data_IF_194840650665
#
_entry.id   IF_194840650665
#
_cell.length_a   1.000
_cell.length_b   1.000
_cell.length_c   1.000
_cell.angle_alpha   90.00
_cell.angle_beta   90.00
_cell.angle_gamma   90.00
#
_symmetry.space_group_name_H-M   'P 1'
#
loop_
_entity.id
_entity.type
_entity.pdbx_description
1 polymer ?
#
# COMPACT_ATOMS: atom_id res chain seq x y z
N UNK A 1 3.84 16.81 -4.09
CA UNK A 1 4.06 15.01 -3.38
C UNK A 1 5.07 14.21 -4.42
N UNK A 2 4.95 14.42 -5.70
CA UNK A 2 5.74 13.43 -6.89
C UNK A 2 7.30 14.31 -6.49
N UNK A 3 7.39 15.15 -6.76
CA UNK A 3 9.01 16.05 -6.74
C UNK A 3 9.35 15.93 -5.60
N UNK A 4 8.52 16.08 -4.39
CA UNK A 4 9.33 15.92 -2.88
C UNK A 4 9.53 14.50 -2.92
N UNK A 5 8.51 13.18 -3.30
CA UNK A 5 9.21 12.06 -2.71
C UNK A 5 9.95 11.41 -3.51
N UNK A 6 10.23 11.95 -4.28
CA UNK A 6 11.30 11.87 -5.96
C UNK A 6 12.93 12.14 -5.39
N UNK A 7 12.54 13.32 -5.08
CA UNK A 7 13.95 14.15 -4.05
C UNK A 7 14.42 12.83 -2.89
N UNK A 8 13.14 12.72 -1.89
CA UNK A 8 13.75 12.39 -0.61
C UNK A 8 14.05 10.46 -0.82
N UNK A 9 13.44 10.26 -1.71
CA UNK A 9 13.78 8.20 -1.61
C UNK A 9 14.70 8.56 -2.61
N UNK A 10 15.24 9.26 -3.89
CA UNK A 10 16.58 9.46 -4.36
C UNK A 10 17.80 9.40 -3.00
N UNK A 11 17.69 10.54 -2.50
CA UNK A 11 19.00 11.38 -1.62
C UNK A 11 19.40 10.67 -0.26
N UNK A 12 19.01 8.90 -0.12
CA UNK A 12 19.48 8.03 0.82
C UNK A 12 18.46 6.54 1.04
N UNK A 13 18.71 6.04 2.08
CA UNK A 13 17.67 5.12 2.43
C UNK A 13 17.00 5.61 3.82
N UNK A 14 15.93 6.05 3.10
CA UNK A 14 14.97 6.57 4.62
C UNK A 14 14.04 5.44 5.56
N UNK A 15 14.68 4.01 5.43
CA UNK A 15 13.60 3.12 5.99
C UNK A 15 14.55 2.33 7.48
N UNK A 16 13.60 2.13 8.76
CA UNK A 16 14.10 1.43 9.28
C UNK A 16 14.42 2.60 11.07
N UNK A 17 14.94 1.95 12.02
CA UNK A 17 14.78 2.86 13.48
C UNK A 17 15.55 4.23 13.14
N UNK A 18 16.80 4.53 12.05
CA UNK A 18 17.39 5.24 12.33
C UNK A 18 16.50 6.12 10.73
N UNK A 19 15.76 5.67 9.98
CA UNK A 19 15.08 6.03 8.99
C UNK A 19 13.78 6.89 9.27
N UNK A 20 13.43 7.67 8.82
CA UNK A 20 12.00 8.19 8.92
C UNK A 20 10.35 7.10 9.37
N UNK A 21 10.62 6.24 9.00
CA UNK A 21 9.56 5.25 9.28
C UNK A 21 10.11 3.96 9.43
N UNK A 22 9.68 2.98 10.28
CA UNK A 22 9.58 1.80 10.80
C UNK A 22 8.26 1.05 9.81
N UNK A 23 8.07 0.81 8.43
CA UNK A 23 6.83 -0.28 7.88
C UNK A 23 6.95 -1.67 8.51
N UNK A 24 5.65 -1.67 8.63
CA UNK A 24 5.31 -3.44 9.13
C UNK A 24 6.13 -4.29 8.88
N UNK A 25 6.38 -4.71 7.32
CA UNK A 25 7.95 -5.71 7.36
C UNK A 25 8.95 -5.50 8.66
N UNK A 26 9.43 -4.43 8.69
CA UNK A 26 10.87 -3.87 9.74
C UNK A 26 10.38 -3.86 11.26
N UNK A 27 9.01 -4.34 11.01
CA UNK A 27 8.96 -4.57 12.44
C UNK A 27 9.01 -6.01 12.75
N UNK A 28 8.63 -6.89 11.80
CA UNK A 28 8.36 -8.26 12.26
C UNK A 28 8.69 -8.99 10.91
N UNK A 29 8.88 -10.34 10.97
CA UNK A 29 8.80 -11.26 9.91
C UNK A 29 7.92 -11.99 10.15
N UNK A 30 6.89 -11.87 11.00
CA UNK A 30 5.51 -12.73 10.50
C UNK A 30 4.72 -11.90 9.85
N UNK A 31 5.34 -10.71 9.35
CA UNK A 31 4.39 -10.30 8.45
C UNK A 31 4.02 -10.85 7.05
N UNK A 32 5.46 -10.80 6.55
CA UNK A 32 6.01 -11.29 5.27
C UNK A 32 5.67 -12.61 5.40
N UNK A 33 5.59 -14.03 6.36
CA UNK A 33 5.52 -14.92 6.21
C UNK A 33 3.92 -15.07 5.97
N UNK A 34 3.19 -14.15 6.83
CA UNK A 34 1.84 -14.54 6.80
C UNK A 34 1.03 -13.89 5.05
N UNK A 35 1.92 -13.09 5.24
CA UNK A 35 1.43 -12.83 2.97
C UNK A 35 2.00 -13.76 2.42
N UNK A 36 3.28 -14.20 2.58
CA UNK A 36 3.41 -15.46 1.68
C UNK A 36 2.46 -16.25 1.94
N UNK A 37 2.17 -16.79 2.98
CA UNK A 37 1.59 -17.95 2.78
C UNK A 37 0.40 -17.91 2.92
N UNK A 38 0.03 -16.81 2.70
CA UNK A 38 -1.56 -16.03 2.22
C UNK A 38 -1.78 -16.44 0.64
N UNK A 39 -0.34 -16.01 0.07
CA UNK A 39 -0.24 -16.12 -1.53
C UNK A 39 -0.05 -17.77 -2.04
N UNK A 40 0.75 -18.76 -0.86
CA UNK A 40 1.06 -19.73 -0.97
C UNK A 40 -0.61 -20.67 -1.53
N UNK A 41 -1.38 -20.35 -0.32
CA UNK A 41 -3.02 -20.96 -0.11
C UNK A 41 -3.80 -20.67 -1.56
N UNK A 42 -3.79 -19.42 -1.87
CA UNK A 42 -4.22 -18.84 -3.33
C UNK A 42 -3.45 -20.05 -4.58
N UNK A 43 -2.23 -19.90 -4.94
CA UNK A 43 -1.62 -20.69 -5.52
C UNK A 43 -2.17 -22.00 -5.82
N UNK A 44 -1.85 -22.75 -4.38
CA UNK A 44 -2.22 -24.43 -3.94
C UNK A 44 -3.71 -24.51 -4.39
N UNK A 45 -4.64 -23.62 -3.84
CA UNK A 45 -5.76 -23.87 -4.06
C UNK A 45 -6.28 -23.46 -5.59
N UNK A 46 -5.99 -23.23 -6.44
CA UNK A 46 -5.92 -23.01 -7.60
C UNK A 46 -4.92 -23.94 -8.32
N UNK A 47 -4.44 -25.07 -8.24
CA UNK A 47 -4.38 -26.15 -8.36
C UNK A 47 -2.39 -25.73 -8.77
N UNK A 48 -1.87 -25.05 -7.92
CA UNK A 48 -0.54 -25.02 -8.71
C UNK A 48 0.04 -24.39 -10.31
N UNK A 49 -0.43 -23.55 -10.73
CA UNK A 49 -0.10 -23.31 -11.60
C UNK A 49 1.33 -23.15 -12.08
N UNK A 50 1.53 -23.83 -13.42
CA UNK A 50 3.44 -23.92 -13.84
C UNK A 50 3.60 -22.68 -13.29
N UNK A 51 3.57 -21.22 -14.36
CA UNK A 51 3.98 -19.75 -13.95
C UNK A 51 3.60 -18.48 -13.54
N UNK A 52 3.79 -18.84 -12.34
CA UNK A 52 2.88 -17.77 -11.40
C UNK A 52 4.48 -16.86 -10.97
N UNK A 53 3.32 -15.35 -10.88
CA UNK A 53 4.25 -14.45 -10.91
C UNK A 53 4.56 -13.35 -9.42
N UNK A 54 5.28 -13.45 -8.38
CA UNK A 54 5.51 -12.68 -7.00
C UNK A 54 5.17 -11.58 -8.07
N UNK A 55 4.60 -10.18 -7.54
CA UNK A 55 4.62 -8.64 -7.69
C UNK A 55 4.60 -7.99 -6.92
N UNK A 56 5.82 -6.89 -6.75
CA UNK A 56 5.41 -6.10 -5.59
C UNK A 56 5.80 -4.84 -5.59
N UNK A 57 4.91 -4.29 -5.67
CA UNK A 57 4.95 -2.66 -5.63
C UNK A 57 5.54 -1.66 -4.99
N UNK A 58 6.97 -1.28 -4.90
CA UNK A 58 7.52 -0.10 -4.41
C UNK A 58 8.00 -1.04 -3.18
N UNK A 59 8.87 -2.01 -3.08
CA UNK A 59 9.09 -2.58 -2.43
C UNK A 59 10.03 -2.52 -1.19
N UNK A 60 10.52 -0.83 -1.15
CA UNK A 60 11.41 -0.44 -0.29
C UNK A 60 12.89 -1.24 -0.21
N UNK A 61 12.94 -1.94 1.23
CA UNK A 61 14.30 -2.75 1.23
C UNK A 61 14.50 -4.16 0.65
N UNK A 62 13.30 -4.57 0.53
CA UNK A 62 13.11 -5.94 -0.32
C UNK A 62 12.84 -6.84 1.10
N UNK A 63 12.37 -6.57 2.32
CA UNK A 63 12.39 -7.76 3.41
C UNK A 63 11.30 -8.05 3.01
N UNK A 64 9.79 -7.56 3.13
CA UNK A 64 8.52 -7.70 2.74
C UNK A 64 8.96 -9.12 1.40
N UNK A 65 9.26 -9.34 0.62
CA UNK A 65 9.50 -10.15 -0.47
C UNK A 65 10.38 -11.13 0.21
N UNK A 66 11.43 -10.82 0.90
CA UNK A 66 12.37 -11.77 1.42
C UNK A 66 11.60 -12.99 2.15
N UNK A 67 11.18 -12.51 3.16
CA UNK A 67 10.19 -12.94 4.28
C UNK A 67 9.01 -13.90 3.37
N UNK A 68 8.37 -13.30 2.71
CA UNK A 68 7.13 -13.82 2.14
C UNK A 68 7.95 -15.65 0.82
N UNK A 69 8.78 -14.93 0.15
CA UNK A 69 9.40 -16.00 -0.70
C UNK A 69 10.18 -17.20 0.17
N UNK A 70 11.08 -16.88 1.56
CA UNK A 70 11.44 -18.04 2.37
C UNK A 70 9.94 -18.56 2.99
N UNK A 71 8.66 -18.08 2.90
CA UNK A 71 7.55 -18.78 3.46
C UNK A 71 7.21 -19.31 2.51
N UNK A 72 7.19 -19.28 1.31
CA UNK A 72 6.21 -19.98 0.02
C UNK A 72 7.50 -21.18 -0.18
N UNK A 73 8.69 -21.06 0.19
CA UNK A 73 9.46 -22.08 -0.60
C UNK A 73 9.70 -23.40 0.27
N UNK A 74 9.10 -23.77 1.18
CA UNK A 74 8.60 -24.19 2.16
C UNK A 74 7.54 -25.17 1.68
N UNK A 75 6.51 -24.97 0.99
CA UNK A 75 5.71 -25.44 -0.01
C UNK A 75 5.84 -25.79 -1.53
N UNK A 76 7.22 -25.68 -1.62
CA UNK A 76 7.84 -26.08 -3.27
C UNK A 76 6.89 -24.93 -4.33
N UNK A 77 6.71 -23.67 -3.56
CA UNK A 77 6.38 -22.68 -4.52
C UNK A 77 7.18 -21.55 -4.64
N UNK A 78 7.58 -21.16 -5.82
CA UNK A 78 8.48 -20.35 -6.01
C UNK A 78 8.81 -19.52 -7.17
N UNK A 79 7.65 -18.14 -7.19
CA UNK A 79 7.50 -17.99 -8.35
C UNK A 79 8.53 -16.11 -9.04
N UNK A 80 8.56 -16.68 -10.15
CA UNK A 80 9.26 -15.11 -10.65
C UNK A 80 9.22 -14.25 -10.15
N UNK A 81 10.12 -13.92 -9.50
CA UNK A 81 9.79 -12.00 -8.38
C UNK A 81 9.95 -10.82 -9.53
N UNK A 82 9.07 -10.06 -8.99
CA UNK A 82 9.08 -8.75 -10.00
C UNK A 82 8.75 -7.71 -9.35
N UNK A 83 9.96 -7.06 -9.06
CA UNK A 83 9.46 -5.76 -9.00
C UNK A 83 9.25 -4.34 -9.25
N UNK A 84 8.39 -3.45 -8.84
CA UNK A 84 8.03 -2.23 -9.59
C UNK A 84 8.81 -1.02 -8.72
N UNK A 85 10.00 -0.74 -8.87
CA UNK A 85 10.34 0.34 -8.44
C UNK A 85 11.21 0.78 -8.95
N UNK A 86 11.50 2.41 -8.85
CA UNK A 86 11.93 3.82 -10.32
C UNK A 86 13.54 3.92 -9.57
N UNK A 87 13.79 3.63 -8.08
CA UNK A 87 14.71 4.21 -7.73
C UNK A 87 15.77 3.21 -8.26
N UNK A 88 17.35 3.61 -8.45
CA UNK A 88 18.19 2.58 -8.73
C UNK A 88 19.03 2.45 -7.59
N UNK A 89 18.97 3.52 -6.69
CA UNK A 89 19.52 2.77 -5.03
C UNK A 89 18.94 1.95 -4.27
N UNK A 90 17.34 1.75 -4.53
CA UNK A 90 16.67 0.85 -3.98
C UNK A 90 16.77 -0.12 -4.54
N UNK A 91 16.91 -0.67 -5.93
CA UNK A 91 17.21 -1.35 -6.97
C UNK A 91 18.17 -2.04 -6.31
N UNK A 92 19.24 -1.48 -6.35
CA UNK A 92 20.57 -2.19 -6.10
C UNK A 92 20.49 -2.83 -4.42
N UNK A 93 20.20 -2.00 -3.09
CA UNK A 93 19.54 -2.74 -1.73
C UNK A 93 18.61 -3.64 -2.04
N UNK A 94 17.68 -4.06 -2.81
CA UNK A 94 16.53 -4.90 -2.82
C UNK A 94 17.46 -6.18 -3.51
N UNK A 95 18.19 -6.07 -4.29
CA UNK A 95 19.26 -7.33 -5.04
C UNK A 95 20.22 -7.83 -3.95
N UNK A 96 19.93 -7.20 -2.89
CA UNK A 96 20.95 -8.38 -1.84
C UNK A 96 19.77 -9.19 -0.72
N UNK A 97 18.75 -8.48 -1.07
CA UNK A 97 17.90 -9.64 0.11
C UNK A 97 17.07 -10.63 -1.09
N UNK A 98 16.97 -10.53 -2.31
CA UNK A 98 16.15 -10.99 -2.96
C UNK A 98 17.13 -11.12 -5.04
N UNK A 99 17.98 -11.78 -4.52
CA UNK A 99 18.93 -11.34 -5.87
C UNK A 99 18.39 -11.53 -7.40
N UNK A 100 17.38 -12.76 -7.39
CA UNK A 100 16.58 -13.24 -8.91
C UNK A 100 15.51 -12.22 -8.94
N UNK A 101 15.54 -11.10 -8.49
CA UNK A 101 13.90 -9.96 -9.02
C UNK A 101 14.33 -9.65 -10.10
N UNK A 102 13.49 -9.48 -11.00
CA UNK A 102 13.13 -8.46 -12.11
C UNK A 102 12.60 -7.20 -11.92
N UNK A 103 13.33 -5.93 -12.18
CA UNK A 103 12.89 -4.83 -12.27
C UNK A 103 11.82 -4.18 -13.12
N UNK A 104 11.25 -3.32 -12.95
CA UNK A 104 10.52 -2.83 -13.84
C UNK A 104 9.86 -1.08 -12.95
N UNK A 105 10.21 -0.29 -14.45
CA UNK A 105 9.85 0.97 -14.32
C UNK A 105 7.65 1.46 -13.43
N UNK A 106 6.99 0.90 -14.01
CA UNK A 106 5.73 0.50 -14.05
C UNK A 106 4.88 -0.83 -14.41
N UNK A 107 4.20 -0.52 -14.02
CA UNK A 107 3.05 -1.73 -14.02
C UNK A 107 2.62 -2.50 -15.44
N UNK A 108 2.61 -1.69 -16.55
CA UNK A 108 2.48 -2.12 -17.65
C UNK A 108 3.88 -3.10 -18.21
N UNK A 109 4.37 -3.19 -17.72
CA UNK A 109 6.27 -3.75 -18.25
C UNK A 109 6.23 -5.25 -17.59
N UNK A 110 4.82 -5.88 -16.33
CA UNK A 110 5.16 -6.42 -15.80
C UNK A 110 4.70 -7.57 -16.88
N UNK A 111 5.21 -9.51 -16.31
CA UNK A 111 5.38 -10.00 -17.72
C UNK A 111 3.51 -10.50 -17.54
N UNK A 112 2.83 -11.35 -19.58
CA UNK A 112 2.12 -11.34 -19.25
C UNK A 112 1.36 -12.84 -19.51
N UNK A 113 2.58 -13.93 -19.42
CA UNK A 113 2.38 -15.08 -19.90
C UNK A 113 1.67 -15.90 -18.46
N UNK A 114 1.32 -15.24 -17.53
CA UNK A 114 1.04 -15.88 -16.23
C UNK A 114 0.50 -15.39 -15.28
N UNK A 115 -0.86 -15.91 -14.27
CA UNK A 115 -1.09 -15.37 -13.13
C UNK A 115 -0.59 -14.07 -12.40
N UNK A 116 -0.70 -12.88 -11.79
CA UNK A 116 -0.07 -11.93 -11.17
C UNK A 116 -0.37 -12.38 -9.19
N UNK A 117 0.33 -12.09 -8.71
CA UNK A 117 0.08 -12.18 -7.08
C UNK A 117 0.61 -11.66 -6.94
N UNK A 118 -0.18 -9.98 -6.72
CA UNK A 118 0.19 -8.60 -6.67
C UNK A 118 0.47 -8.54 -5.30
N UNK A 119 1.40 -8.10 -4.62
CA UNK A 119 1.27 -7.15 -2.78
C UNK A 119 1.74 -5.54 -3.41
N UNK A 120 1.11 -4.73 -2.50
CA UNK A 120 1.05 -3.64 -2.62
C UNK A 120 1.10 -3.27 -1.29
N UNK A 121 2.02 -3.13 -0.22
CA UNK A 121 2.22 -2.77 1.01
C UNK A 121 2.62 -1.32 1.17
N UNK A 122 1.83 -0.36 1.75
CA UNK A 122 2.39 1.00 1.77
C UNK A 122 3.23 1.42 0.77
N UNK A 123 2.02 1.47 -0.69
CA UNK A 123 2.96 1.62 -1.78
C UNK A 123 1.85 3.07 -2.46
N UNK A 124 0.44 3.07 -1.86
CA UNK A 124 -0.66 4.12 -2.82
C UNK A 124 -0.79 4.76 -2.12
N UNK A 125 -0.12 5.10 -0.40
CA UNK A 125 -0.42 6.33 0.33
C UNK A 125 1.05 7.42 -0.51
N UNK A 126 1.78 6.28 -0.46
CA UNK A 126 3.39 7.48 -1.41
C UNK A 126 2.87 8.49 -2.32
N UNK A 127 1.54 7.46 -3.42
CA UNK A 127 1.25 8.39 -4.44
C UNK A 127 0.87 9.51 -4.45
N UNK A 128 1.36 10.10 -5.35
CA UNK A 128 0.38 12.23 -5.69
C UNK A 128 -0.96 11.93 -5.22
N UNK A 129 -1.13 12.60 -4.32
CA UNK A 129 -2.70 12.87 -4.24
C UNK A 129 -2.74 14.62 -5.00
N UNK A 130 -4.27 14.83 -5.30
CA UNK A 130 -5.04 16.13 -5.92
C UNK A 130 -5.99 16.35 -4.57
N UNK A 131 -5.82 17.61 -4.06
CA UNK A 131 -7.00 18.20 -3.34
C UNK A 131 -7.76 19.11 -3.95
N UNK A 132 -8.90 18.83 -4.05
CA UNK A 132 -10.13 19.83 -4.03
C UNK A 132 -10.77 20.81 -2.91
N UNK A 133 -10.69 22.21 -2.65
CA UNK A 133 -10.89 22.64 -1.52
C UNK A 133 -12.68 23.58 -2.41
N UNK A 134 -13.30 23.79 -1.45
CA UNK A 134 -14.46 24.31 -1.56
C UNK A 134 -14.74 25.53 -1.10
N UNK A 135 -14.83 26.74 -2.62
CA UNK A 135 -15.03 28.29 -1.86
C UNK A 135 -16.42 28.49 -1.64
N UNK A 136 -16.66 30.02 -1.60
CA UNK A 136 -17.76 30.49 -1.89
C UNK A 136 -17.87 30.53 -3.15
N UNK A 137 -17.28 30.32 -4.35
CA UNK A 137 -17.40 30.38 -5.97
C UNK A 137 -17.80 28.79 -6.51
N UNK A 138 -17.69 27.87 -5.46
CA UNK A 138 -17.76 26.55 -6.22
C UNK A 138 -16.42 25.61 -5.86
N UNK A 139 -16.31 24.69 -5.85
CA UNK A 139 -15.12 23.66 -5.78
C UNK A 139 -13.66 24.47 -6.78
N UNK A 140 -12.75 24.04 -6.02
CA UNK A 140 -11.48 24.58 -6.83
C UNK A 140 -10.34 23.32 -6.45
N UNK A 141 -9.07 23.25 -7.71
CA UNK A 141 -8.07 22.41 -7.20
C UNK A 141 -7.37 23.95 -6.25
N UNK A 142 -6.90 22.81 -5.06
CA UNK A 142 -6.03 23.38 -3.72
C UNK A 142 -4.51 23.57 -4.74
N UNK A 143 -3.71 24.21 -5.17
CA UNK A 143 -2.66 24.83 -5.81
C UNK A 143 -1.41 25.49 -4.92
N UNK A 144 -0.26 24.52 -5.21
CA UNK A 144 1.05 25.18 -3.88
C UNK A 144 1.55 26.37 -4.71
N UNK A 145 1.42 27.54 -4.28
CA UNK A 145 2.56 28.60 -4.68
C UNK A 145 3.16 29.14 -3.53
N UNK A 146 4.41 30.03 -4.47
CA UNK A 146 5.55 30.20 -3.59
C UNK A 146 4.71 31.80 -3.03
N UNK A 147 4.97 32.00 -1.84
CA UNK A 147 4.71 32.65 -0.68
C UNK A 147 5.97 33.97 -0.86
N UNK A 148 5.89 35.07 -0.36
CA UNK A 148 6.29 36.36 -0.58
C UNK A 148 7.89 35.50 0.24
N UNK A 149 8.32 34.66 -0.29
CA UNK A 149 9.91 34.44 0.12
C UNK A 149 10.51 33.58 -0.43
N UNK A 150 11.19 32.10 0.38
CA UNK A 150 11.51 31.13 0.05
C UNK A 150 10.52 30.21 0.29
N UNK A 151 9.26 30.34 1.16
CA UNK A 151 8.04 28.92 1.56
C UNK A 151 7.36 28.73 0.44
N UNK A 152 6.89 27.70 0.37
CA UNK A 152 5.42 27.15 -0.46
C UNK A 152 4.25 27.40 0.53
N UNK A 153 3.19 27.89 -0.11
CA UNK A 153 1.62 27.81 1.08
C UNK A 153 0.93 26.66 -0.14
N UNK A 154 -0.31 26.74 -0.05
CA UNK A 154 -1.44 25.93 -0.55
C UNK A 154 -2.71 27.30 -0.62
N UNK A 155 -3.06 27.15 -1.93
CA UNK A 155 -4.36 27.98 -2.25
C UNK A 155 -5.51 27.48 -3.49
N UNK A 156 -6.54 27.89 -3.45
CA UNK A 156 -7.34 27.58 -3.88
C UNK A 156 -7.10 28.21 -5.40
N UNK A 157 -6.92 27.34 -6.86
CA UNK A 157 -6.84 27.60 -8.17
C UNK A 157 -7.81 28.55 -8.40
N UNK A 158 -7.55 29.01 -10.06
CA UNK A 158 -9.16 29.70 -10.57
C UNK A 158 -9.63 28.95 -10.92
N UNK A 159 -9.56 27.56 -11.77
CA UNK A 159 -10.60 27.02 -12.61
C UNK A 159 -11.22 26.25 -12.03
N UNK A 160 -12.57 25.79 -11.74
CA UNK A 160 -14.06 25.34 -11.23
C UNK A 160 -13.36 23.88 -11.44
N UNK A 161 -14.02 22.99 -10.68
CA UNK A 161 -13.39 21.55 -10.23
C UNK A 161 -14.99 20.63 -10.09
N UNK A 162 -16.26 21.87 -9.77
CA UNK A 162 -17.24 20.75 -9.09
C UNK A 162 -17.71 19.60 -9.48
N UNK A 163 -17.47 19.39 -10.85
CA UNK A 163 -17.38 18.28 -12.09
C UNK A 163 -16.81 16.99 -11.40
N UNK A 164 -15.53 16.96 -10.70
CA UNK A 164 -14.69 16.39 -10.41
C UNK A 164 -14.76 15.87 -8.88
N UNK A 165 -15.72 16.23 -8.19
CA UNK A 165 -16.56 15.98 -6.82
C UNK A 165 -17.66 15.32 -6.68
N UNK A 166 -17.08 14.25 -6.01
CA UNK A 166 -18.60 13.13 -6.09
C UNK A 166 -20.25 14.18 -5.59
N UNK A 167 -21.51 13.26 -6.53
CA UNK A 167 -22.32 14.38 -6.13
C UNK A 167 -22.61 14.56 -4.69
N UNK A 168 -22.49 13.59 -3.76
CA UNK A 168 -22.61 13.40 -2.37
C UNK A 168 -21.71 14.76 -1.69
N UNK A 169 -20.84 15.36 -2.38
CA UNK A 169 -20.19 16.33 -1.56
C UNK A 169 -20.17 17.25 -2.23
N UNK A 170 -21.15 17.69 -3.35
CA UNK A 170 -21.42 18.64 -3.86
C UNK A 170 -21.64 19.60 -2.70
N UNK A 171 -22.59 19.76 -1.96
CA UNK A 171 -23.38 20.42 -0.44
C UNK A 171 -22.82 20.99 0.98
N UNK A 172 -21.09 20.50 0.20
CA UNK A 172 -20.33 20.23 1.71
C UNK A 172 -20.15 21.73 2.10
N UNK A 173 -20.12 22.13 2.99
CA UNK A 173 -19.57 23.47 4.28
C UNK A 173 -18.38 24.11 3.07
N UNK A 174 -18.36 25.25 3.23
CA UNK A 174 -17.28 26.14 2.83
C UNK A 174 -15.84 25.55 3.71
N UNK A 175 -14.84 25.21 2.58
CA UNK A 175 -13.95 24.87 3.19
C UNK A 175 -13.37 23.51 3.62
N UNK A 176 -14.47 22.79 3.45
CA UNK A 176 -14.39 21.21 2.62
C UNK A 176 -13.26 21.32 1.78
N UNK A 177 -12.18 19.62 2.19
CA UNK A 177 -11.27 19.14 1.22
C UNK A 177 -11.48 18.04 0.32
N UNK A 178 -11.44 17.87 -0.58
CA UNK A 178 -11.87 16.17 -1.54
C UNK A 178 -10.61 16.04 -1.78
N UNK A 179 -9.84 14.40 -1.74
CA UNK A 179 -8.69 14.22 -1.94
C UNK A 179 -9.02 13.40 -3.18
N UNK A 180 -8.28 13.24 -3.76
CA UNK A 180 -8.26 11.75 -4.78
C UNK A 180 -6.36 11.44 -5.42
N UNK A 181 -6.64 10.27 -5.55
CA UNK A 181 -5.25 10.10 -6.67
C UNK A 181 -5.15 9.44 -7.64
N UNK A 182 -5.35 10.35 -8.79
CA UNK A 182 -4.99 10.13 -10.10
C UNK A 182 -4.42 8.52 -10.28
N UNK A 183 -3.05 8.76 -9.78
CA UNK A 183 -2.17 7.73 -10.02
C UNK A 183 -2.58 6.68 -8.88
N UNK A 184 -2.68 6.26 -8.28
CA UNK A 184 -3.16 5.27 -8.03
C UNK A 184 -4.98 5.01 -8.75
N UNK A 185 -5.41 5.58 -8.89
CA UNK A 185 -6.48 4.79 -9.70
C UNK A 185 -6.35 4.50 -11.11
N UNK A 186 -4.91 4.88 -11.98
CA UNK A 186 -4.62 4.18 -12.85
C UNK A 186 -3.82 3.06 -12.85
N UNK A 187 -3.19 3.05 -11.90
CA UNK A 187 -2.28 1.69 -11.40
C UNK A 187 -2.78 0.78 -11.04
N UNK A 188 -4.03 0.71 -10.24
CA UNK A 188 -5.05 -0.01 -9.94
C UNK A 188 -5.97 -0.66 -10.73
N UNK A 189 -6.46 0.25 -11.88
CA UNK A 189 -6.90 0.06 -13.16
C UNK A 189 -6.37 -0.81 -13.87
N UNK A 190 -5.31 -0.87 -14.04
CA UNK A 190 -3.78 -1.59 -14.99
C UNK A 190 -4.31 -2.90 -14.55
N UNK A 191 -3.58 -2.93 -13.18
CA UNK A 191 -3.56 -4.15 -12.50
C UNK A 191 -4.86 -4.57 -12.77
N UNK A 192 -5.91 -4.11 -12.13
CA UNK A 192 -7.31 -5.01 -12.06
C UNK A 192 -7.42 -5.51 -13.72
N UNK A 193 -7.00 -5.08 -14.62
CA UNK A 193 -7.22 -5.32 -15.98
C UNK A 193 -6.60 -6.34 -16.26
N UNK A 194 -5.06 -6.11 -16.20
CA UNK A 194 -4.06 -7.93 -16.01
C UNK A 194 -4.63 -8.62 -15.39
N UNK A 195 -4.94 -8.46 -14.14
CA UNK A 195 -5.30 -9.82 -13.56
C UNK A 195 -6.83 -10.38 -14.01
N UNK A 196 -7.56 -9.69 -14.39
CA UNK A 196 -8.84 -10.51 -14.90
C UNK A 196 -8.52 -11.01 -16.64
N UNK A 197 -7.53 -10.75 -16.73
CA UNK A 197 -7.37 -11.11 -18.35
C UNK A 197 -6.37 -12.68 -18.19
N UNK A 198 -5.05 -12.29 -17.00
CA UNK A 198 -4.42 -13.73 -16.38
C UNK A 198 -4.59 -14.45 -15.69
N UNK A 199 -5.43 -13.89 -14.71
CA UNK A 199 -5.60 -14.54 -13.27
C UNK A 199 -4.78 -13.82 -12.58
N UNK A 200 -4.85 -14.49 -11.28
CA UNK A 200 -4.16 -13.54 -10.24
C UNK A 200 -4.95 -13.51 -9.10
N UNK A 201 -4.34 -12.48 -8.04
CA UNK A 201 -4.74 -11.65 -6.95
C UNK A 201 -3.37 -10.35 -6.53
N UNK A 202 -4.54 -9.67 -6.60
CA UNK A 202 -3.50 -8.40 -5.57
C UNK A 202 -4.01 -8.32 -4.37
N UNK A 203 -3.16 -7.87 -3.11
CA UNK A 203 -3.32 -8.01 -2.41
C UNK A 203 -3.05 -6.42 -1.70
N UNK A 204 -3.56 -5.11 -1.46
CA UNK A 204 -3.37 -3.88 -1.00
C UNK A 204 -2.76 -3.70 0.84
N UNK A 205 -2.06 -3.51 1.37
CA UNK A 205 -2.14 -2.75 2.59
C UNK A 205 -1.54 -1.36 3.14
N UNK A 206 -2.32 -0.84 3.68
CA UNK A 206 -2.44 0.98 3.38
C UNK A 206 -2.79 1.28 4.93
N UNK A 207 -2.42 2.90 5.01
CA UNK A 207 -3.26 3.89 5.71
C UNK A 207 -3.95 4.08 4.99
N UNK A 208 -5.54 4.62 5.40
CA UNK A 208 -6.56 4.92 5.03
C UNK A 208 -8.23 4.60 5.59
N UNK A 209 -9.30 4.75 4.57
CA UNK A 209 -10.48 4.59 4.80
C UNK A 209 -11.27 4.33 3.75
N UNK A 210 -12.36 3.54 4.68
CA UNK A 210 -13.05 2.35 3.38
C UNK A 210 -14.52 3.35 3.03
N UNK A 211 -14.77 4.78 3.19
CA UNK A 211 -16.25 4.97 2.98
C UNK A 211 -15.93 6.82 2.37
N UNK A 212 -16.15 7.11 1.48
CA UNK A 212 -15.59 8.35 0.83
C UNK A 212 -16.11 9.34 2.29
N UNK A 213 -14.86 10.15 2.35
CA UNK A 213 -14.47 11.52 3.37
C UNK A 213 -13.99 12.13 2.93
N UNK A 214 -14.12 13.38 3.55
CA UNK A 214 -13.27 15.13 3.12
C UNK A 214 -12.69 15.14 4.41
N UNK A 215 -11.79 15.79 4.25
CA UNK A 215 -10.27 17.03 4.79
C UNK A 215 -9.13 16.25 4.22
N UNK A 216 -8.83 17.01 4.61
CA UNK A 216 -7.24 16.94 4.42
C UNK A 216 -6.71 15.99 5.02
N UNK A 217 -5.69 15.03 4.21
CA UNK A 217 -5.12 13.35 4.56
C UNK A 217 -3.32 13.78 4.27
N UNK A 218 -3.26 15.07 3.34
CA UNK A 218 -1.44 15.29 3.43
C UNK A 218 -1.07 15.27 4.80
N UNK A 219 0.00 14.40 5.03
CA UNK A 219 1.22 14.58 5.86
C UNK A 219 2.20 14.57 5.74
N UNK A 220 3.07 15.24 5.96
CA UNK A 220 4.46 15.02 6.21
C UNK A 220 5.30 14.47 7.13
N UNK A 221 6.14 13.19 7.43
CA UNK A 221 6.71 13.03 7.96
C UNK A 221 8.70 13.24 8.33
N UNK A 222 9.03 13.73 9.33
CA UNK A 222 10.50 13.81 9.69
C UNK A 222 10.91 13.23 10.82
N UNK A 223 11.49 12.27 10.85
CA UNK A 223 12.22 11.72 12.20
C UNK A 223 11.29 11.21 13.53
N UNK A 224 10.22 10.09 12.75
CA UNK A 224 9.14 10.10 13.38
C UNK A 224 8.34 11.08 14.00
N UNK A 225 8.14 12.44 13.88
CA UNK A 225 7.13 13.50 14.02
C UNK A 225 6.59 13.93 12.62
N UNK A 226 5.62 14.33 12.97
CA UNK A 226 4.57 15.51 11.94
C UNK A 226 5.68 16.96 11.32
N UNK A 227 5.50 16.89 10.50
CA UNK A 227 6.30 18.16 9.95
C UNK A 227 5.21 19.08 9.34
N UNK A 228 5.56 19.97 8.19
CA UNK A 228 5.24 21.05 8.00
C UNK A 228 5.19 20.70 5.74
N UNK A 229 4.45 20.19 5.40
CA UNK A 229 4.92 19.35 3.47
C UNK A 229 5.49 20.63 3.04
N UNK A 230 5.02 22.25 3.24
CA UNK A 230 5.17 23.28 2.65
C UNK A 230 7.20 24.21 2.81
N UNK A 231 7.37 23.52 4.32
CA UNK A 231 8.90 24.21 4.20
C UNK A 231 10.03 23.39 3.98
N UNK A 232 9.95 22.62 3.72
CA UNK A 232 11.39 21.97 3.47
C UNK A 232 11.49 20.72 2.19
N UNK A 233 10.70 20.92 1.20
CA UNK A 233 10.28 19.76 0.10
C UNK A 233 11.25 19.10 -0.26
N UNK A 234 11.10 17.80 -0.14
CA UNK A 234 12.53 17.11 -0.62
C UNK A 234 13.27 16.37 0.54
N UNK A 235 12.62 17.04 1.82
CA UNK A 235 13.71 16.54 2.87
C UNK A 235 12.81 15.99 4.40
N UNK A 236 11.66 15.61 3.51
CA UNK A 236 10.62 14.66 4.18
C UNK A 236 9.62 13.94 3.63
N UNK A 237 9.36 13.01 4.12
CA UNK A 237 8.50 11.90 3.76
C UNK A 237 6.71 12.27 3.08
N UNK A 238 6.04 12.36 1.55
CA UNK A 238 4.60 12.86 2.18
C UNK A 238 4.03 11.86 1.77
N UNK A 239 3.13 11.45 2.42
CA UNK A 239 1.93 10.35 2.58
C UNK A 239 0.42 11.07 2.72
N UNK A 240 -0.39 10.59 2.29
CA UNK A 240 -1.80 10.50 2.23
C UNK A 240 -2.59 9.41 2.78
N UNK A 241 -3.69 9.01 3.02
CA UNK A 241 -4.73 8.23 3.39
C UNK A 241 -5.37 7.52 2.33
N UNK A 242 -5.27 6.47 2.21
CA UNK A 242 -5.65 5.64 0.53
C UNK A 242 -7.31 5.67 0.99
N UNK A 243 -7.39 5.64 -0.22
CA UNK A 243 -9.17 5.59 -0.44
C UNK A 243 -9.61 4.08 -0.94
N UNK A 244 -10.17 3.35 -0.07
CA UNK A 244 -10.17 1.91 -0.43
C UNK A 244 -10.79 1.86 -1.41
N UNK A 245 -12.10 2.55 -0.89
CA UNK A 245 -13.68 2.75 -1.63
C UNK A 245 -13.18 2.21 -3.36
N UNK A 246 -12.61 3.46 -3.65
CA UNK A 246 -12.09 3.88 -4.60
C UNK A 246 -11.42 2.51 -5.87
N UNK A 247 -10.35 1.91 -4.76
CA UNK A 247 -9.84 0.75 -5.29
C UNK A 247 -10.53 -0.07 -5.53
N UNK A 248 -11.24 -0.50 -4.62
CA UNK A 248 -11.96 -1.10 -4.68
C UNK A 248 -13.14 -1.36 -6.21
N UNK A 249 -13.41 0.12 -6.21
CA UNK A 249 -14.50 -0.02 -7.37
C UNK A 249 -13.62 0.05 -8.62
N UNK A 250 -12.51 0.40 -8.97
CA UNK A 250 -11.84 -0.11 -9.80
C UNK A 250 -11.54 -1.49 -10.41
N UNK A 251 -11.55 -2.39 -9.02
CA UNK A 251 -11.26 -3.66 -9.19
C UNK A 251 -12.78 -4.60 -9.80
N UNK A 252 -13.91 -3.86 -9.08
CA UNK A 252 -15.20 -4.58 -9.07
C UNK A 252 -15.47 -4.25 -10.83
N UNK A 253 -15.05 -2.42 -11.74
CA UNK A 253 -15.48 -2.34 -12.92
C UNK A 253 -14.47 -3.30 -14.20
N UNK A 254 -13.29 -3.50 -13.22
CA UNK A 254 -12.72 -4.78 -14.16
C UNK A 254 -13.10 -6.77 -13.61
N UNK A 255 -14.09 -6.42 -13.54
CA UNK A 255 -15.25 -8.30 -12.96
C UNK A 255 -14.30 -8.68 -12.26
N UNK A 256 -12.96 -7.99 -11.08
CA UNK A 256 -12.63 -8.51 -10.36
C UNK A 256 -13.40 -8.82 -9.27
N UNK A 257 -13.57 -9.99 -8.25
CA UNK A 257 -13.87 -10.02 -6.85
C UNK A 257 -13.23 -9.14 -5.98
N UNK A 258 -13.90 -8.61 -5.12
CA UNK A 258 -13.59 -8.05 -4.00
C UNK A 258 -13.87 -8.81 -2.65
N UNK A 259 -12.67 -8.83 -2.01
CA UNK A 259 -12.72 -9.21 -0.36
C UNK A 259 -11.93 -8.14 0.06
N UNK A 260 -13.05 -7.65 1.33
CA UNK A 260 -12.52 -6.29 1.93
C UNK A 260 -13.27 -5.48 1.53
N UNK A 261 -12.95 -3.77 2.37
CA UNK A 261 -11.54 -3.78 3.01
C UNK A 261 -11.86 -4.25 4.43
N UNK A 262 -10.88 -4.98 4.95
CA UNK A 262 -10.88 -5.29 6.65
C UNK A 262 -9.79 -3.95 7.32
N UNK A 263 -9.82 -4.38 8.80
CA UNK A 263 -8.30 -4.10 9.21
C UNK A 263 -6.97 -5.09 9.31
N UNK A 264 -5.70 -4.50 9.23
CA UNK A 264 -4.93 -5.28 9.27
C UNK A 264 -5.15 -6.13 10.35
N UNK A 265 -4.93 -5.52 11.61
CA UNK A 265 -4.98 -6.44 13.09
C UNK A 265 -6.34 -7.42 12.72
N UNK A 266 -7.33 -7.24 12.15
CA UNK A 266 -8.46 -8.20 12.04
C UNK A 266 -7.92 -9.43 10.62
N UNK A 267 -7.07 -8.85 10.49
CA UNK A 267 -7.04 -10.26 9.07
C UNK A 267 -5.25 -10.23 9.12
N UNK A 268 -4.63 -9.81 9.55
CA UNK A 268 -3.43 -10.81 10.67
C UNK A 268 -3.74 -11.89 11.70
N UNK A 269 -4.81 -11.37 12.11
CA UNK A 269 -5.39 -12.44 13.31
C UNK A 269 -5.83 -13.68 12.91
N UNK A 270 -6.58 -13.54 11.53
CA UNK A 270 -7.99 -14.27 10.59
C UNK A 270 -6.32 -15.10 10.33
N UNK A 271 -5.50 -14.93 9.47
CA UNK A 271 -4.46 -15.58 9.19
C UNK A 271 -3.51 -16.59 10.33
N UNK A 272 -3.76 -16.12 11.04
CA UNK A 272 -2.65 -16.79 12.93
C UNK A 272 -1.54 -16.39 12.91
N UNK A 273 -1.73 -14.82 13.25
CA UNK A 273 -0.43 -14.45 13.60
C UNK A 273 0.28 -14.85 14.96
N UNK A 274 -1.19 -14.63 15.78
CA UNK A 274 -0.96 -15.72 16.89
C UNK A 274 -0.11 -16.51 17.30
N UNK A 275 -0.41 -17.89 16.52
CA UNK A 275 0.05 -19.02 16.57
C UNK A 275 1.98 -18.91 16.00
N UNK A 276 1.55 -17.95 14.99
CA UNK A 276 3.12 -18.12 14.36
C UNK A 276 3.93 -16.79 15.69
N UNK A 277 3.47 -15.96 16.41
CA UNK A 277 3.90 -15.28 17.79
C UNK A 277 4.25 -16.57 18.43
N UNK A 278 3.88 -17.48 19.21
CA UNK A 278 4.01 -18.29 19.85
C UNK A 278 4.99 -19.33 19.68
N UNK A 279 5.13 -19.78 18.46
CA UNK A 279 5.99 -20.54 17.51
C UNK A 279 7.38 -20.20 18.14
N UNK A 280 7.44 -19.13 17.42
CA UNK A 280 8.82 -18.04 17.44
C UNK A 280 9.23 -17.19 18.72
N UNK A 281 8.31 -17.53 19.69
CA UNK A 281 8.75 -17.10 20.84
C UNK A 281 9.31 -18.45 21.61
N UNK A 282 8.48 -19.65 21.12
CA UNK A 282 9.44 -21.01 22.12
C UNK A 282 10.25 -21.23 21.36
N UNK A 283 10.53 -20.81 19.70
CA UNK A 283 12.13 -21.59 19.15
C UNK A 283 13.57 -20.49 19.47
N UNK A 284 13.03 -19.19 19.97
CA UNK A 284 13.49 -18.40 20.77
C UNK A 284 13.07 -17.48 21.71
N UNK A 285 13.38 -18.18 23.07
CA UNK A 285 12.73 -17.73 24.32
C UNK A 285 13.53 -16.16 24.37
N UNK A 286 14.74 -16.17 24.23
CA UNK A 286 15.40 -14.95 24.72
C UNK A 286 14.66 -13.68 24.05
N UNK A 287 14.01 -14.01 22.70
CA UNK A 287 13.14 -12.99 22.46
C UNK A 287 11.75 -12.67 22.21
N UNK A 288 11.27 -13.63 23.13
CA UNK A 288 9.90 -13.56 23.73
C UNK A 288 9.38 -12.49 23.64
N UNK A 289 9.89 -11.21 24.38
CA UNK A 289 9.57 -10.28 24.59
C UNK A 289 9.18 -9.31 23.65
N UNK A 290 10.39 -9.38 22.68
CA UNK A 290 10.36 -8.82 21.67
C UNK A 290 9.04 -8.98 20.31
N UNK A 291 9.01 -10.19 20.11
CA UNK A 291 8.32 -10.82 19.36
C UNK A 291 6.75 -10.87 19.36
N UNK A 292 6.26 -10.74 20.72
CA UNK A 292 5.30 -10.15 21.34
C UNK A 292 4.47 -8.46 20.84
N UNK A 293 5.85 -8.10 21.50
CA UNK A 293 5.82 -6.27 21.34
C UNK A 293 5.51 -6.10 20.20
N UNK A 294 6.36 -6.97 18.73
CA UNK A 294 6.16 -6.94 17.72
C UNK A 294 4.66 -7.20 17.10
N UNK A 295 4.24 -8.30 17.59
CA UNK A 295 3.24 -8.91 17.29
C UNK A 295 2.17 -7.12 17.83
N UNK A 296 2.34 -7.19 18.70
CA UNK A 296 1.08 -6.34 19.17
C UNK A 296 1.30 -5.04 18.44
N UNK A 297 2.06 -4.47 18.20
CA UNK A 297 2.31 -3.08 17.62
C UNK A 297 1.32 -3.23 15.86
N UNK A 298 1.44 -4.77 15.57
CA UNK A 298 0.97 -4.92 14.03
C UNK A 298 -0.77 -5.70 14.25
N UNK A 299 -1.35 -5.54 15.13
CA UNK A 299 -2.71 -6.10 15.62
C UNK A 299 -3.17 -5.45 15.89
N UNK A 300 -2.51 -4.13 17.40
CA UNK A 300 -3.76 -3.88 18.25
C UNK A 300 -4.15 -2.44 17.84
N UNK A 301 -5.87 -2.40 18.74
CA UNK A 301 -5.92 -1.27 18.01
C UNK A 301 -5.28 0.15 18.81
N UNK A 302 -5.35 1.58 17.93
CA UNK A 302 -4.24 2.42 18.19
C UNK A 302 -2.75 2.21 17.95
N UNK A 303 -2.50 0.94 17.34
CA UNK A 303 -1.45 1.12 16.73
C UNK A 303 -2.05 0.75 14.73
N UNK A 304 -0.95 -0.07 14.35
CA UNK A 304 -1.03 -0.41 12.56
C UNK A 304 -2.43 -1.32 12.82
N UNK A 305 -2.94 -1.76 13.99
CA UNK A 305 -4.09 -2.73 13.46
C UNK A 305 -5.37 -2.29 13.28
N UNK A 306 -5.95 -1.06 13.86
CA UNK A 306 -6.83 -0.49 13.09
C UNK A 306 -6.69 0.77 11.75
N UNK A 307 -5.42 1.45 11.83
CA UNK A 307 -5.34 2.41 11.45
C UNK A 307 -4.81 1.60 9.77
N UNK A 308 -4.00 1.16 9.55
CA UNK A 308 -4.58 0.19 8.00
C UNK A 308 -5.58 -0.77 7.71
N UNK A 309 -5.23 -0.67 6.62
CA UNK A 309 -6.61 -1.15 6.07
C UNK A 309 -6.29 -2.28 4.98
N UNK A 310 -6.52 -3.52 4.92
CA UNK A 310 -6.40 -4.44 3.99
C UNK A 310 -7.71 -4.66 2.97
N UNK A 311 -7.07 -4.61 1.91
CA UNK A 311 -7.96 -5.18 0.68
C UNK A 311 -7.39 -5.73 -0.05
N UNK A 312 -8.22 -7.16 -0.55
CA UNK A 312 -7.80 -7.94 -1.81
C UNK A 312 -8.78 -7.85 -3.00
N UNK A 313 -7.94 -8.37 -4.46
CA UNK A 313 -8.96 -8.46 -5.28
C UNK A 313 -8.36 -9.42 -5.89
N UNK A 314 -9.21 -10.66 -6.46
CA UNK A 314 -8.80 -11.57 -7.53
C UNK A 314 -9.79 -12.00 -8.79
N UNK A 315 -8.97 -12.32 -9.54
CA UNK A 315 -10.02 -12.87 -10.75
C UNK A 315 -10.79 -14.00 -10.34
N UNK A 316 -12.50 -13.83 -10.79
CA UNK A 316 -13.47 -14.95 -10.68
C UNK A 316 -13.25 -16.19 -10.68
N UNK A 317 -12.44 -16.85 -11.44
CA UNK A 317 -11.66 -18.22 -11.63
C UNK A 317 -10.65 -18.71 -10.57
N UNK A 318 -10.11 -17.75 -9.48
CA UNK A 318 -8.87 -18.03 -8.30
C UNK A 318 -9.82 -18.21 -7.30
N UNK A 319 -9.40 -18.78 -6.26
CA UNK A 319 -9.91 -19.49 -5.14
C UNK A 319 -10.26 -18.00 -4.19
N UNK A 320 -11.28 -17.72 -3.42
CA UNK A 320 -11.55 -16.40 -2.84
C UNK A 320 -10.08 -16.45 -1.31
N UNK A 321 -9.94 -15.37 -1.65
CA UNK A 321 -9.06 -14.81 -0.29
C UNK A 321 -9.12 -14.96 1.19
N UNK A 322 -9.04 -16.04 2.06
CA UNK A 322 -8.81 -15.59 3.37
C UNK A 322 -8.60 -14.79 4.22
N UNK A 323 -9.23 -14.62 5.01
CA UNK A 323 -9.05 -13.57 6.44
C UNK A 323 -9.51 -12.28 6.28
N UNK A 324 -10.84 -12.22 5.30
CA UNK A 324 -11.43 -10.74 5.30
C UNK A 324 -13.02 -11.08 5.89
N UNK A 325 -13.00 -12.28 6.49
CA UNK A 325 -14.73 -12.69 6.67
C UNK A 325 -15.74 -12.56 6.13
N UNK A 326 -17.16 -12.71 6.61
CA UNK A 326 -18.35 -12.25 5.68
C UNK A 326 -18.16 -11.22 5.38
N UNK A 327 -18.78 -10.38 4.17
CA UNK A 327 -18.35 -9.13 3.96
C UNK A 327 -19.60 -8.24 5.15
N UNK A 328 -18.98 -7.08 5.54
CA UNK A 328 -19.47 -6.34 6.40
C UNK A 328 -20.90 -5.67 5.47
N UNK A 329 -22.02 -6.47 5.82
CA UNK A 329 -23.19 -5.47 5.30
C UNK A 329 -23.78 -4.27 5.33
#
# INVERSE_FOLDING_TARGET
>A
MRASNNEYYGAGDPFGVEGDFITAPEISQMFGELIGMWLTDLYLRQNSPANCHYVELGPGRGTLAADALRAMSKFEFAPAVHFVETSETLRAQQLQNVPLATFHDRVESLPTDGPLLVVANEFFDALPIRQLILTHAGWRERVVVRDRGTKFAAMPGSYPMDGSVPAAFQNSPVGSIFESSPDAATIMYELANRIATQGGAILVIDYGYTQPALGSTLQAVKAHDYADPFLDPGTCDLTAHVNFLELANLARMRNLQVAGPTTQGVWLSALGIGQRSLALAEASPDKREDIFIARDRLVKNGEMGTLFKVLAAHSPDWPVPEGFGAPLG
#
